data_IF_830199608532
#
_entry.id   IF_830199608532
#
_cell.length_a   1.000
_cell.length_b   1.000
_cell.length_c   1.000
_cell.angle_alpha   90.00
_cell.angle_beta   90.00
_cell.angle_gamma   90.00
#
_symmetry.space_group_name_H-M   'P 1'
#
loop_
_entity.id
_entity.type
_entity.pdbx_description
1 polymer ?
#
# COMPACT_ATOMS: atom_id res chain seq x y z
N UNK A 1 -9.96 20.08 -21.03
CA UNK A 1 -9.94 19.14 -19.97
C UNK A 1 -9.80 19.80 -18.92
N UNK A 2 -10.15 19.97 -17.85
CA UNK A 2 -9.84 20.53 -16.37
C UNK A 2 -9.50 19.20 -15.72
N UNK A 3 -8.37 19.37 -15.05
CA UNK A 3 -7.26 18.38 -13.85
C UNK A 3 -8.29 19.13 -12.52
N UNK A 4 -8.93 17.91 -12.42
CA UNK A 4 -9.70 18.43 -10.62
C UNK A 4 -7.91 18.21 -9.61
N UNK A 5 -7.71 18.58 -9.15
CA UNK A 5 -6.60 18.44 -8.42
C UNK A 5 -6.62 17.65 -7.02
N UNK A 6 -6.02 16.43 -7.60
CA UNK A 6 -6.69 15.18 -6.76
C UNK A 6 -4.88 15.39 -5.16
N UNK A 7 -5.86 15.30 -4.19
CA UNK A 7 -4.77 15.65 -3.08
C UNK A 7 -4.78 14.61 -2.27
N UNK A 8 -5.55 13.16 -2.55
CA UNK A 8 -5.36 11.83 -2.11
C UNK A 8 -5.90 10.63 -2.91
N UNK A 9 -4.88 9.94 -2.99
CA UNK A 9 -4.50 8.81 -3.73
C UNK A 9 -5.18 7.36 -2.71
N UNK A 10 -5.99 6.32 -2.71
CA UNK A 10 -5.68 5.21 -2.25
C UNK A 10 -5.64 4.47 -2.96
N UNK A 11 -4.13 3.62 -2.75
CA UNK A 11 -3.25 2.42 -2.95
C UNK A 11 -4.00 1.14 -2.91
N UNK A 12 -4.31 0.44 -3.43
CA UNK A 12 -3.85 -1.08 -2.72
C UNK A 12 -3.12 -2.14 -3.28
N UNK A 13 -1.88 -2.34 -3.20
CA UNK A 13 -1.70 -3.79 -4.03
C UNK A 13 -2.24 -5.11 -3.40
N UNK A 14 -2.45 -5.73 -4.55
CA UNK A 14 -3.20 -7.13 -4.64
C UNK A 14 -2.77 -8.53 -5.01
N UNK A 15 -1.49 -9.56 -3.99
CA UNK A 15 -1.56 -10.58 -4.76
C UNK A 15 -2.59 -11.67 -4.71
N UNK A 16 -2.20 -12.92 -5.19
CA UNK A 16 -3.10 -13.15 -5.89
C UNK A 16 -2.53 -15.05 -5.21
N UNK A 17 -2.84 -15.25 -3.81
CA UNK A 17 -2.65 -16.42 -3.10
C UNK A 17 -3.43 -17.88 -3.48
N UNK A 18 -2.57 -18.77 -3.10
CA UNK A 18 -3.45 -20.07 -3.47
C UNK A 18 -3.85 -19.99 -1.11
N UNK A 19 -6.00 -20.12 -1.48
CA UNK A 19 -5.59 -20.37 -0.20
C UNK A 19 -6.09 -22.24 0.07
N UNK A 20 -5.16 -22.45 0.91
CA UNK A 20 -4.47 -23.99 1.14
C UNK A 20 -5.62 -24.47 1.57
N UNK A 21 -6.78 -24.02 1.91
CA UNK A 21 -8.07 -24.77 3.09
C UNK A 21 -8.83 -24.83 1.89
N UNK A 22 -9.19 -24.60 0.97
CA UNK A 22 -10.13 -24.41 -0.06
C UNK A 22 -9.50 -24.81 -1.32
N UNK A 23 -7.86 -24.95 -1.95
CA UNK A 23 -7.32 -24.83 -3.34
C UNK A 23 -7.56 -24.11 -4.12
N UNK A 24 -8.31 -22.65 -3.73
CA UNK A 24 -8.65 -21.68 -4.73
C UNK A 24 -7.25 -20.84 -4.64
N UNK A 25 -7.19 -20.15 -5.34
CA UNK A 25 -6.39 -18.44 -5.26
C UNK A 25 -7.55 -17.61 -4.96
N UNK A 26 -7.05 -16.73 -4.39
CA UNK A 26 -7.88 -15.51 -4.09
C UNK A 26 -6.82 -14.11 -3.70
N UNK A 27 -7.50 -13.40 -4.59
CA UNK A 27 -6.96 -12.01 -4.22
C UNK A 27 -6.79 -11.11 -3.14
N UNK A 28 -5.50 -11.28 -2.30
CA UNK A 28 -5.43 -10.36 -1.03
C UNK A 28 -4.81 -9.52 -0.96
N UNK A 29 -5.20 -8.03 -0.08
CA UNK A 29 -4.33 -7.07 -0.21
C UNK A 29 -3.20 -7.26 0.59
N UNK A 30 -1.69 -7.08 0.10
CA UNK A 30 -0.71 -7.12 1.19
C UNK A 30 -0.28 -5.76 1.46
N UNK A 31 -0.40 -4.47 0.48
CA UNK A 31 -0.22 -3.36 1.20
C UNK A 31 -2.00 -2.51 0.74
N UNK A 32 -1.77 -1.68 1.56
CA UNK A 32 -2.87 -0.67 1.17
C UNK A 32 -2.65 0.83 1.85
N UNK A 33 -2.12 1.89 1.21
CA UNK A 33 -2.14 2.93 1.76
C UNK A 33 -2.49 4.38 0.88
N UNK A 34 -3.01 5.20 2.05
CA UNK A 34 -3.51 6.78 1.24
C UNK A 34 -2.27 7.59 1.24
N UNK A 35 -1.90 7.99 -0.46
CA UNK A 35 -1.00 8.90 -0.71
C UNK A 35 -1.46 10.11 -0.95
N UNK A 36 -1.16 11.03 0.13
CA UNK A 36 -1.36 12.92 0.08
C UNK A 36 -0.32 13.69 -0.81
N UNK A 37 -0.97 14.13 -1.68
CA UNK A 37 0.42 15.47 -2.76
C UNK A 37 0.87 15.56 -1.52
N UNK A 38 0.76 16.54 -0.49
CA UNK A 38 1.63 17.51 0.64
C UNK A 38 3.11 15.96 1.00
N UNK A 39 2.91 15.31 1.27
CA UNK A 39 3.88 14.29 1.40
C UNK A 39 4.84 13.99 0.58
N UNK A 40 3.94 13.47 -0.45
CA UNK A 40 4.54 13.02 -1.81
C UNK A 40 5.59 14.04 -2.46
N UNK A 41 5.33 15.38 -2.62
CA UNK A 41 5.96 16.54 -2.75
C UNK A 41 6.84 16.79 -1.89
N UNK A 42 7.18 16.33 -0.80
CA UNK A 42 8.38 16.67 -0.08
C UNK A 42 9.28 15.52 -0.12
N UNK A 43 8.67 14.00 -0.71
CA UNK A 43 9.84 13.42 -1.28
C UNK A 43 11.58 13.45 -1.79
N UNK A 44 11.93 13.26 -1.36
CA UNK A 44 13.51 13.08 -2.25
C UNK A 44 13.63 11.46 -2.85
N UNK A 45 12.74 11.76 -4.40
CA UNK A 45 13.21 10.62 -4.86
C UNK A 45 14.24 9.62 -5.43
N UNK A 46 15.57 10.88 -5.73
CA UNK A 46 16.83 10.20 -5.80
C UNK A 46 17.34 10.01 -4.47
N UNK A 47 16.80 9.78 -3.40
CA UNK A 47 17.59 9.22 -2.34
C UNK A 47 16.83 8.27 -1.15
N UNK A 48 15.36 8.08 -1.91
CA UNK A 48 14.46 7.81 -1.02
C UNK A 48 14.22 5.77 -1.23
N UNK A 49 14.47 5.27 0.36
CA UNK A 49 13.96 4.34 0.46
C UNK A 49 12.75 3.80 0.91
N UNK A 50 12.06 3.57 -0.37
CA UNK A 50 10.81 2.85 -0.68
C UNK A 50 10.19 2.69 1.20
N UNK A 51 10.74 1.16 2.02
CA UNK A 51 10.49 1.08 3.03
C UNK A 51 10.28 2.29 3.54
N UNK A 52 11.12 3.15 4.05
CA UNK A 52 10.97 4.26 4.57
C UNK A 52 10.25 5.58 4.50
N UNK A 53 10.02 5.55 3.43
CA UNK A 53 9.25 6.51 3.03
C UNK A 53 7.72 6.19 3.25
N UNK A 54 7.46 5.13 2.95
CA UNK A 54 6.27 4.52 3.32
C UNK A 54 5.72 4.78 5.09
N UNK A 55 6.50 4.93 6.26
CA UNK A 55 6.73 5.38 7.20
C UNK A 55 5.82 7.11 7.31
N UNK A 56 6.07 7.61 6.54
CA UNK A 56 5.06 9.18 6.16
C UNK A 56 3.71 9.20 5.56
N UNK A 57 3.41 8.12 5.45
CA UNK A 57 2.00 7.91 5.19
C UNK A 57 0.54 7.22 5.55
N UNK A 58 -0.01 7.48 5.89
CA UNK A 58 -0.99 6.14 6.33
C UNK A 58 -1.00 5.17 5.46
N UNK A 59 -0.24 3.87 5.96
CA UNK A 59 -0.62 2.50 5.56
C UNK A 59 -0.68 1.47 6.25
N UNK A 60 -1.47 -0.34 5.80
CA UNK A 60 -1.48 -1.08 6.74
C UNK A 60 -0.47 -1.91 5.65
N UNK A 61 0.57 -2.46 6.35
CA UNK A 61 1.53 -3.39 5.44
C UNK A 61 1.71 -4.34 6.75
N UNK A 62 2.44 -6.04 6.24
CA UNK A 62 2.66 -6.70 7.56
C UNK A 62 3.61 -7.75 6.86
N UNK A 63 4.85 -7.71 7.16
CA UNK A 63 5.96 -8.35 6.62
C UNK A 63 6.10 -9.28 7.87
N UNK A 64 6.35 -10.65 7.32
CA UNK A 64 7.26 -11.51 8.03
C UNK A 64 8.72 -12.22 7.49
N UNK A 65 9.60 -12.49 7.99
CA UNK A 65 11.44 -12.55 8.06
C UNK A 65 11.14 -13.88 7.25
N UNK A 66 10.19 -15.36 7.36
CA UNK A 66 9.52 -16.53 6.64
C UNK A 66 9.16 -16.09 6.06
N UNK A 67 7.97 -15.52 5.82
CA UNK A 67 6.49 -15.76 5.41
C UNK A 67 6.48 -14.49 4.40
N UNK A 68 7.12 -13.86 4.10
CA UNK A 68 7.01 -12.44 2.98
C UNK A 68 5.88 -11.53 3.73
N UNK A 69 5.69 -10.97 2.77
CA UNK A 69 4.01 -10.10 3.11
C UNK A 69 2.95 -11.18 3.17
N UNK A 70 1.72 -9.90 3.87
CA UNK A 70 0.93 -10.83 4.42
C UNK A 70 -0.52 -10.13 4.08
N UNK A 71 -1.64 -10.69 3.99
CA UNK A 71 -2.98 -10.31 4.09
C UNK A 71 -2.97 -8.79 4.81
N UNK A 72 -3.53 -7.69 4.20
CA UNK A 72 -3.89 -6.59 5.32
C UNK A 72 -5.19 -6.02 4.83
N UNK A 73 -5.61 -5.56 6.01
CA UNK A 73 -7.15 -4.36 5.97
C UNK A 73 -6.66 -3.21 5.09
N UNK A 74 -8.05 -3.08 4.55
CA UNK A 74 -7.96 -1.79 4.01
C UNK A 74 -7.72 -0.68 4.90
N UNK A 75 -6.83 0.57 4.42
CA UNK A 75 -6.57 1.90 5.38
C UNK A 75 -7.84 2.76 5.32
N UNK A 76 -8.41 3.18 6.93
CA UNK A 76 -9.19 4.00 6.85
C UNK A 76 -8.83 5.50 6.24
N UNK A 77 -10.02 5.74 5.87
CA UNK A 77 -9.57 7.38 5.32
C UNK A 77 -10.44 8.38 5.85
N UNK A 78 -9.49 9.43 6.45
CA UNK A 78 -10.34 10.31 7.20
C UNK A 78 -10.34 11.70 6.61
#
# INVERSE_FOLDING_TARGET
MALLPVDKVVVYDVDNMLNTSTGLNNDIIILSVVLDRKTLDQLIFELINPSDALGNFNYNMKYHKTAGLREVEKVTIY
#
